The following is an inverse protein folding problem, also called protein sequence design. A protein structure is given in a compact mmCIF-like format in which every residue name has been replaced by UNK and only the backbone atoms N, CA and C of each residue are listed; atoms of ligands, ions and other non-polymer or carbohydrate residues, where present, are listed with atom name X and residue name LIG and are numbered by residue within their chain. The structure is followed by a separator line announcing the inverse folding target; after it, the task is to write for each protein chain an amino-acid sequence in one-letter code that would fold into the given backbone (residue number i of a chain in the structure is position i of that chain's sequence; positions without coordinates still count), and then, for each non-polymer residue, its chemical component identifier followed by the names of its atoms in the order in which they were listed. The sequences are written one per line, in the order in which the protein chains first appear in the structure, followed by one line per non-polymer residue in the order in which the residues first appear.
data_IF_082670025800
#
_entry.id   IF_082670025800
#
_cell.length_a   1.000
_cell.length_b   1.000
_cell.length_c   1.000
_cell.angle_alpha   90.00
_cell.angle_beta   90.00
_cell.angle_gamma   90.00
#
_symmetry.space_group_name_H-M   'P 1'
#
loop_
_entity.id
_entity.type
_entity.pdbx_description
1 polymer ?
#
# COMPACT_ATOMS: atom_id res chain seq x y z
N UNK A 1 -8.90 26.58 -12.42
CA UNK A 1 -8.76 26.40 -12.39
C UNK A 1 -8.43 25.04 -12.43
N UNK A 2 -8.20 24.44 -12.48
CA UNK A 2 -7.62 23.36 -12.62
C UNK A 2 -7.17 22.64 -11.50
N UNK A 3 -7.86 22.03 -11.11
CA UNK A 3 -8.07 21.94 -10.46
C UNK A 3 -6.72 20.73 -9.97
N UNK A 4 -6.46 21.13 -10.30
CA UNK A 4 -5.30 20.70 -9.71
C UNK A 4 -5.45 19.03 -9.00
N UNK A 5 -4.99 18.72 -8.75
CA UNK A 5 -5.09 17.71 -8.21
C UNK A 5 -6.13 16.77 -8.58
N UNK A 6 -6.80 17.25 -9.58
CA UNK A 6 -7.41 16.48 -10.15
C UNK A 6 -7.06 15.89 -10.99
N UNK A 7 -5.95 16.05 -11.59
CA UNK A 7 -5.44 14.72 -11.99
C UNK A 7 -5.68 13.67 -12.03
N UNK A 8 -5.38 12.95 -10.86
CA UNK A 8 -5.38 12.01 -10.45
C UNK A 8 -6.52 11.57 -9.23
N UNK A 9 -7.44 10.32 -10.21
CA UNK A 9 -8.29 10.00 -8.28
C UNK A 9 -7.75 9.11 -7.83
N UNK A 10 -7.42 8.77 -7.01
CA UNK A 10 -6.69 7.86 -6.25
C UNK A 10 -8.30 7.10 -5.85
N UNK A 11 -7.28 5.75 -5.63
CA UNK A 11 -8.61 4.56 -4.92
C UNK A 11 -8.88 4.65 -3.54
N UNK A 12 -10.48 4.73 -3.38
CA UNK A 12 -10.74 5.06 -1.52
C UNK A 12 -9.91 3.57 -1.12
N UNK A 13 -9.74 2.63 -1.49
CA UNK A 13 -9.25 1.75 -0.90
C UNK A 13 -7.44 2.32 -0.15
N UNK A 14 -6.68 3.07 -0.77
CA UNK A 14 -5.44 3.13 -1.24
C UNK A 14 -5.27 4.27 0.62
N UNK A 15 -6.53 4.86 0.90
CA UNK A 15 -6.51 5.75 1.99
C UNK A 15 -6.58 4.84 3.26
N UNK A 16 -7.55 3.88 2.97
CA UNK A 16 -7.65 3.02 4.14
C UNK A 16 -6.23 2.46 4.53
N UNK A 17 -5.75 1.93 3.17
CA UNK A 17 -4.32 1.25 3.17
C UNK A 17 -3.58 2.09 4.19
N UNK A 18 -3.07 3.44 3.90
CA UNK A 18 -2.10 4.17 4.45
C UNK A 18 -2.31 4.29 5.56
N UNK A 19 -3.93 4.80 5.95
CA UNK A 19 -3.86 4.72 7.89
C UNK A 19 -3.94 3.69 8.43
N UNK A 20 -3.78 2.69 7.95
CA UNK A 20 -3.55 1.14 8.67
C UNK A 20 -2.33 0.70 8.56
N UNK A 21 -1.31 1.62 7.50
CA UNK A 21 0.14 1.40 7.63
C UNK A 21 0.60 2.22 8.83
N UNK A 22 0.09 2.91 8.67
CA UNK A 22 0.65 4.46 9.69
C UNK A 22 0.06 4.43 10.96
N UNK A 23 -0.31 3.79 11.42
CA UNK A 23 -1.21 2.92 12.75
C UNK A 23 -0.02 1.58 13.07
N UNK A 24 -0.03 0.97 12.52
CA UNK A 24 1.33 0.37 12.75
C UNK A 24 2.95 0.66 13.32
N UNK A 25 3.12 2.52 13.33
CA UNK A 25 3.75 2.84 13.29
C UNK A 25 4.90 3.14 11.73
N UNK A 26 4.05 3.16 10.73
CA UNK A 26 5.25 3.17 9.75
C UNK A 26 5.19 4.36 9.08
N UNK A 27 6.32 4.62 8.00
CA UNK A 27 6.15 6.08 7.73
C UNK A 27 5.35 5.76 6.48
N UNK A 28 4.57 6.68 5.61
CA UNK A 28 3.98 6.51 4.38
C UNK A 28 4.52 7.57 3.49
N UNK A 29 4.90 7.74 2.42
CA UNK A 29 4.84 8.60 1.29
C UNK A 29 3.96 8.15 0.06
N UNK A 30 3.30 8.83 -0.30
CA UNK A 30 2.50 8.89 -1.47
C UNK A 30 3.52 9.32 -2.43
N UNK A 31 3.60 8.34 -3.74
CA UNK A 31 4.58 8.83 -4.74
C UNK A 31 3.99 8.60 -6.32
N UNK A 32 4.66 9.29 -7.12
CA UNK A 32 3.23 9.09 -8.40
C UNK A 32 4.88 9.39 -9.55
N UNK A 33 4.43 8.74 -10.32
CA UNK A 33 5.54 8.88 -11.75
C UNK A 33 6.03 7.72 -12.37
N UNK A 34 6.30 7.51 -13.40
CA UNK A 34 6.49 5.93 -14.23
C UNK A 34 7.51 5.75 -13.52
N UNK A 35 6.82 3.84 -13.71
CA UNK A 35 7.73 3.34 -12.71
C UNK A 35 7.99 3.36 -11.34
N UNK A 36 7.32 4.52 -10.60
CA UNK A 36 7.31 4.38 -9.16
C UNK A 36 6.11 3.54 -8.53
N UNK A 37 6.40 3.26 -7.54
CA UNK A 37 5.11 2.27 -6.99
C UNK A 37 4.12 3.92 -6.52
N UNK A 38 2.78 3.48 -5.94
CA UNK A 38 1.78 4.69 -5.42
C UNK A 38 2.96 4.46 -3.88
N UNK A 39 2.96 4.04 -3.21
CA UNK A 39 3.05 4.21 -1.87
C UNK A 39 4.88 3.99 -1.79
N UNK A 40 5.53 4.39 -1.03
CA UNK A 40 6.90 4.22 -0.31
C UNK A 40 6.37 3.83 1.45
N UNK A 41 7.14 3.13 1.42
CA UNK A 41 6.57 2.81 3.01
C UNK A 41 8.18 1.84 3.75
N UNK A 42 8.26 2.83 4.37
CA UNK A 42 9.23 2.53 5.83
C UNK A 42 8.87 2.03 6.97
N UNK A 43 9.51 0.66 7.47
CA UNK A 43 8.84 -0.03 8.21
C UNK A 43 9.57 -1.43 9.10
N UNK A 44 10.01 -1.11 10.24
CA UNK A 44 11.49 -1.79 10.80
C UNK A 44 12.28 -1.39 10.31
N UNK A 45 12.76 -0.21 9.41
CA UNK A 45 14.17 -0.27 9.78
C UNK A 45 14.19 -0.44 8.01
N UNK A 46 13.31 -0.64 7.18
CA UNK A 46 13.12 -1.23 5.64
C UNK A 46 12.32 -0.77 5.11
N UNK A 47 12.35 -0.16 3.56
CA UNK A 47 11.62 0.33 2.67
C UNK A 47 11.01 -0.56 1.86
N UNK A 48 9.81 -0.65 1.31
CA UNK A 48 8.87 -0.79 0.66
C UNK A 48 8.01 -0.42 -0.59
N UNK A 49 8.33 -0.23 -1.54
CA UNK A 49 7.38 0.32 -2.84
C UNK A 49 5.69 -1.02 -2.83
N UNK A 50 4.85 -0.17 -2.57
CA UNK A 50 3.98 -0.88 -3.17
C UNK A 50 2.68 -0.41 -3.93
N UNK A 51 2.13 -0.90 -4.96
CA UNK A 51 1.16 -0.67 -5.48
C UNK A 51 0.05 -0.89 -5.30
N UNK A 52 -0.72 0.34 -5.56
CA UNK A 52 -2.21 0.26 -5.16
C UNK A 52 -3.44 0.22 -6.12
N UNK A 53 -4.04 -1.16 -5.72
CA UNK A 53 -5.14 -1.60 -6.70
C UNK A 53 -6.83 -0.91 -6.05
N UNK A 54 -7.52 -0.61 -6.88
CA UNK A 54 -8.81 -0.51 -6.08
C UNK A 54 -9.54 -1.75 -6.37
N UNK A 55 -10.10 -2.20 -5.37
CA UNK A 55 -10.85 -3.27 -5.05
C UNK A 55 -12.16 -3.80 -6.47
N UNK A 56 -12.30 -2.94 -7.45
CA UNK A 56 -13.20 -3.14 -8.64
C UNK A 56 -12.23 -3.02 -9.56
N UNK A 57 -11.42 -2.50 -9.90
CA UNK A 57 -10.48 -2.23 -11.17
C UNK A 57 -9.75 -3.47 -11.27
N UNK A 58 -9.93 -3.23 -12.81
CA UNK A 58 -9.42 -4.62 -13.31
C UNK A 58 -7.12 -4.24 -13.22
N UNK A 59 -6.23 -4.88 -13.65
CA UNK A 59 -5.05 -5.12 -13.42
C UNK A 59 -5.17 -3.95 -14.89
N UNK A 60 -4.45 -3.03 -14.75
CA UNK A 60 -4.11 -2.59 -16.00
C UNK A 60 -2.37 -2.97 -16.47
N UNK A 61 -2.35 -3.02 -17.64
CA UNK A 61 -0.98 -3.93 -18.05
C UNK A 61 0.28 -3.25 -17.39
N UNK A 62 0.38 -1.75 -17.18
CA UNK A 62 1.37 -1.42 -15.95
C UNK A 62 1.35 -1.97 -15.23
N UNK A 63 0.23 -2.02 -14.29
CA UNK A 63 0.38 -3.15 -13.25
C UNK A 63 0.85 -4.42 -13.36
N UNK A 64 0.61 -5.12 -14.36
CA UNK A 64 0.99 -6.50 -14.56
C UNK A 64 2.34 -6.60 -14.79
N UNK A 65 2.93 -5.70 -15.39
CA UNK A 65 4.46 -5.67 -15.65
C UNK A 65 5.27 -4.68 -14.62
N UNK A 66 4.40 -4.27 -13.21
CA UNK A 66 4.93 -3.66 -12.21
C UNK A 66 5.63 -4.59 -11.76
N UNK A 67 7.20 -3.91 -11.14
CA UNK A 67 7.91 -5.00 -10.42
C UNK A 67 7.71 -4.69 -8.57
N UNK A 68 6.50 -4.26 -8.94
CA UNK A 68 6.08 -3.87 -7.18
C UNK A 68 5.38 -4.48 -6.85
N UNK A 69 4.98 -4.98 -5.53
CA UNK A 69 3.81 -5.91 -4.98
C UNK A 69 2.25 -4.77 -5.66
N UNK A 70 1.49 -5.89 -5.78
CA UNK A 70 0.52 -5.36 -5.93
C UNK A 70 -0.87 -5.23 -4.97
N UNK A 71 -1.28 -4.46 -4.55
CA UNK A 71 -2.04 -4.57 -2.79
C UNK A 71 -3.33 -3.97 -3.05
N UNK A 72 -4.47 -4.67 -2.93
CA UNK A 72 -5.77 -4.26 -2.36
C UNK A 72 -6.47 -4.55 -1.07
N UNK A 73 -6.03 -5.37 -0.35
CA UNK A 73 -6.69 -5.04 0.81
C UNK A 73 -5.23 -4.24 1.80
N UNK A 74 -5.67 -4.18 3.30
CA UNK A 74 -5.06 -3.52 4.39
C UNK A 74 -4.29 -4.80 4.53
N UNK A 75 -4.72 -6.14 5.00
CA UNK A 75 -4.31 -7.48 4.81
C UNK A 75 -2.87 -7.44 4.66
N UNK A 76 -3.12 -7.16 2.57
CA UNK A 76 -2.00 -7.60 2.15
C UNK A 76 -0.83 -6.51 2.51
N UNK A 77 -1.39 -5.12 2.60
CA UNK A 77 -0.52 -4.40 2.61
C UNK A 77 0.51 -4.39 3.84
N UNK A 78 -0.02 -5.16 5.24
CA UNK A 78 0.41 -5.41 6.23
C UNK A 78 1.62 -6.22 6.42
N UNK A 79 0.70 -7.21 5.65
CA UNK A 79 1.98 -8.30 5.27
C UNK A 79 3.05 -7.87 4.32
N UNK A 80 2.55 -7.33 3.19
CA UNK A 80 3.77 -6.88 2.23
C UNK A 80 5.19 -5.92 3.12
N UNK A 81 4.82 -5.77 4.58
CA UNK A 81 6.06 -4.75 4.93
C UNK A 81 6.26 -5.78 6.46
N UNK A 82 6.00 -6.87 6.00
CA UNK A 82 6.37 -8.07 7.30
C UNK A 82 5.52 -8.13 8.48
N UNK A 83 4.35 -6.85 8.86
CA UNK A 83 3.88 -6.76 10.16
C UNK A 83 3.74 -8.13 10.51
N UNK A 84 3.27 -8.54 11.71
CA UNK A 84 3.15 -9.47 12.31
C UNK A 84 1.98 -9.50 13.04
N UNK A 85 0.56 -9.23 13.25
CA UNK A 85 0.07 -8.98 14.35
C UNK A 85 0.11 -9.78 15.44
N UNK A 86 0.08 -9.21 17.07
CA UNK A 86 0.54 -10.63 18.17
C UNK A 86 -0.45 -11.49 18.18
N UNK A 87 -0.03 -12.60 17.71
CA UNK A 87 -1.17 -13.46 18.00
C UNK A 87 -1.74 -13.95 19.20
N UNK A 88 -2.96 -14.54 19.51
CA UNK A 88 -3.35 -14.54 21.02
C UNK A 88 -2.44 -15.50 20.93
N UNK A 89 -1.76 -15.81 21.90
CA UNK A 89 -0.98 -16.29 22.56
C UNK A 89 -1.10 -18.01 22.38
N UNK A 90 -0.41 -19.17 22.20
CA UNK A 90 -0.96 -20.24 21.54
C UNK A 90 -0.60 -20.44 22.38
N UNK A 91 -1.24 -21.26 22.84
CA UNK A 91 -1.17 -22.28 23.82
C UNK A 91 -0.90 -23.20 23.88
N UNK A 92 0.36 -23.23 23.84
CA UNK A 92 0.36 -24.40 23.98
C UNK A 92 0.84 -24.21 24.40
N UNK A 93 0.96 -24.04 23.81
CA UNK A 93 1.58 -24.38 23.87
C UNK A 93 2.14 -24.89 23.83
#
# INVERSE_FOLDING_TARGET
MPRVGQARKRDRNEAEIVDALRAIGAHVTRISGPGAPDLLVRYGGRDYGLEVKGKRGKRTKAQERSQWPLIVTIDQALEAVGFRPIAEPRRHM
#
